data_IF_644361131105
#
_entry.id   IF_644361131105
#
_cell.length_a   1.000
_cell.length_b   1.000
_cell.length_c   1.000
_cell.angle_alpha   90.00
_cell.angle_beta   90.00
_cell.angle_gamma   90.00
#
_symmetry.space_group_name_H-M   'P 1'
#
loop_
_entity.id
_entity.type
_entity.pdbx_description
1 polymer ?
#
# COMPACT_ATOMS: atom_id res chain seq x y z
N UNK A 1 -5.87 -0.36 -1.09
CA UNK A 1 -4.84 1.25 -1.37
C UNK A 1 -3.51 0.98 -1.63
N UNK A 2 -2.69 1.20 -2.52
CA UNK A 2 -1.64 0.92 -3.15
C UNK A 2 -0.65 2.28 -2.95
N UNK A 3 -1.37 3.67 -1.98
CA UNK A 3 -0.31 4.42 -2.16
C UNK A 3 0.91 4.90 -1.60
N UNK A 4 1.21 3.74 -0.51
CA UNK A 4 2.72 3.65 0.02
C UNK A 4 3.80 3.06 -1.07
N UNK A 5 3.02 2.45 -2.26
CA UNK A 5 4.39 1.59 -3.28
C UNK A 5 3.93 3.48 -4.97
N UNK A 6 3.84 4.46 -4.23
CA UNK A 6 4.06 5.22 -5.06
C UNK A 6 5.05 6.05 -4.91
N UNK A 7 6.14 6.77 -5.26
CA UNK A 7 6.91 7.58 -5.30
C UNK A 7 6.30 8.91 -4.58
N UNK A 8 6.59 9.34 -3.43
CA UNK A 8 6.15 10.45 -2.33
C UNK A 8 5.87 11.46 -2.85
N UNK A 9 5.88 11.69 -4.00
CA UNK A 9 5.83 12.69 -4.76
C UNK A 9 4.67 12.89 -5.38
N UNK A 10 4.35 11.52 -5.83
CA UNK A 10 2.84 11.60 -6.51
C UNK A 10 1.92 10.77 -5.71
N UNK A 11 1.61 10.74 -4.00
CA UNK A 11 1.03 10.05 -3.68
C UNK A 11 -0.35 10.96 -3.41
N UNK A 12 0.57 12.52 -2.79
CA UNK A 12 -0.67 13.82 -2.63
C UNK A 12 -1.99 13.72 -4.36
N UNK A 13 -1.52 13.94 -5.10
CA UNK A 13 -2.11 13.64 -6.79
C UNK A 13 -2.96 12.14 -6.74
N UNK A 14 -2.70 11.84 -6.58
CA UNK A 14 -3.25 10.22 -6.64
C UNK A 14 -4.52 10.13 -5.57
N UNK A 15 -4.10 10.40 -4.43
CA UNK A 15 -4.96 10.45 -3.15
C UNK A 15 -6.11 11.20 -3.17
N UNK A 16 -6.00 12.67 -3.65
CA UNK A 16 -6.90 13.30 -4.07
C UNK A 16 -7.94 12.97 -5.36
N UNK A 17 -7.31 12.01 -6.47
CA UNK A 17 -7.77 11.43 -7.36
C UNK A 17 -9.01 10.13 -6.97
N UNK A 18 -8.25 9.72 -5.64
CA UNK A 18 -9.19 8.57 -5.43
C UNK A 18 -10.51 8.83 -4.67
N UNK A 19 -10.28 10.43 -3.52
CA UNK A 19 -11.13 11.12 -3.29
C UNK A 19 -12.50 11.73 -4.02
N UNK A 20 -11.84 11.98 -5.48
CA UNK A 20 -12.83 12.52 -6.37
C UNK A 20 -13.71 11.07 -6.48
N UNK A 21 -13.56 10.04 -6.42
CA UNK A 21 -14.22 8.94 -7.31
C UNK A 21 -14.97 7.79 -6.02
N UNK A 22 -14.12 8.23 -4.68
CA UNK A 22 -14.74 7.43 -3.98
C UNK A 22 -16.48 7.44 -3.68
N UNK A 23 -17.20 6.75 -3.16
CA UNK A 23 -18.53 7.10 -2.78
C UNK A 23 -18.27 7.46 -1.20
N UNK A 24 -19.69 8.60 -1.50
CA UNK A 24 -19.83 9.54 -0.02
C UNK A 24 -19.68 8.53 1.24
N UNK A 25 -20.18 7.20 1.58
CA UNK A 25 -19.68 6.33 2.78
C UNK A 25 -18.39 6.55 3.06
N UNK A 26 -17.55 6.88 2.25
CA UNK A 26 -16.08 6.99 2.91
C UNK A 26 -15.73 8.16 3.12
N UNK A 27 -16.60 9.64 3.32
CA UNK A 27 -15.62 10.62 3.31
C UNK A 27 -15.44 10.71 4.72
N UNK A 28 -15.87 10.13 5.71
CA UNK A 28 -15.36 10.21 6.80
C UNK A 28 -14.37 9.48 7.04
N UNK A 29 -13.87 8.35 6.25
CA UNK A 29 -12.20 7.90 6.42
C UNK A 29 -11.43 8.39 5.63
N UNK A 30 -12.23 9.17 4.40
CA UNK A 30 -10.92 9.93 3.52
C UNK A 30 -10.56 11.35 3.98
N UNK A 31 -11.72 11.98 5.64
CA UNK A 31 -11.09 12.92 6.05
C UNK A 31 -9.95 12.44 6.93
N UNK A 32 -10.30 11.16 7.73
CA UNK A 32 -9.05 11.18 8.52
C UNK A 32 -8.39 11.39 8.39
N UNK A 33 -7.92 10.42 6.83
CA UNK A 33 -6.50 9.87 6.59
C UNK A 33 -5.62 11.12 5.90
N UNK A 34 -7.03 11.93 5.23
CA UNK A 34 -6.12 13.39 4.64
C UNK A 34 -5.85 14.39 6.24
N UNK A 35 -6.19 14.31 7.29
CA UNK A 35 -5.84 14.90 8.13
C UNK A 35 -4.81 14.20 9.07
N UNK A 36 -4.82 12.95 8.96
CA UNK A 36 -3.67 12.42 9.99
C UNK A 36 -2.37 12.03 9.32
N UNK A 37 -2.59 11.66 8.11
CA UNK A 37 -1.19 11.54 7.25
C UNK A 37 -1.07 12.80 6.14
N UNK A 38 -1.63 13.24 5.44
CA UNK A 38 -0.81 14.34 4.69
C UNK A 38 -0.92 15.74 5.53
N UNK A 39 -1.89 16.28 6.14
CA UNK A 39 -1.85 17.23 7.22
C UNK A 39 -1.04 17.23 8.35
N UNK A 40 -1.28 16.49 9.21
CA UNK A 40 -0.23 16.00 10.70
C UNK A 40 1.18 16.24 9.98
N UNK A 41 2.03 16.82 10.96
CA UNK A 41 3.67 17.02 10.91
C UNK A 41 3.89 15.29 11.32
N UNK A 42 2.97 14.64 11.94
CA UNK A 42 3.75 13.57 12.66
C UNK A 42 4.04 12.54 11.80
N UNK A 43 3.67 12.55 11.02
CA UNK A 43 3.65 11.05 9.51
C UNK A 43 4.09 12.38 8.22
N UNK A 44 5.03 12.44 7.79
CA UNK A 44 4.84 13.35 6.58
C UNK A 44 4.90 11.60 5.33
N UNK A 45 4.61 12.53 4.69
CA UNK A 45 4.07 10.76 3.07
C UNK A 45 5.61 10.43 3.22
N UNK A 46 7.29 11.18 3.09
CA UNK A 46 8.30 10.16 2.90
C UNK A 46 8.28 9.20 3.58
N UNK A 47 8.00 9.25 5.09
CA UNK A 47 8.00 8.66 6.31
C UNK A 47 7.40 7.27 6.06
N UNK A 48 6.45 6.77 5.04
CA UNK A 48 5.60 6.06 5.19
C UNK A 48 5.19 5.18 3.52
N UNK A 49 6.30 6.30 2.51
CA UNK A 49 6.43 5.43 1.12
C UNK A 49 7.42 4.49 1.14
N UNK A 50 6.68 3.54 1.06
CA UNK A 50 7.34 2.34 0.63
C UNK A 50 8.74 1.61 -0.95
N UNK A 51 7.78 2.48 -1.41
CA UNK A 51 8.66 2.56 -3.16
C UNK A 51 10.08 2.91 -3.05
N UNK A 52 10.30 1.47 -3.79
CA UNK A 52 12.05 1.40 -4.20
C UNK A 52 12.12 0.62 -3.01
N UNK A 53 11.57 0.47 -2.13
CA UNK A 53 12.05 -0.31 -0.27
C UNK A 53 11.89 -1.98 -0.93
N UNK A 54 12.98 -2.82 -0.39
CA UNK A 54 12.67 -4.15 -0.24
C UNK A 54 12.00 -4.88 0.73
N UNK A 55 10.58 -4.40 0.68
CA UNK A 55 9.32 -4.93 2.39
C UNK A 55 8.73 -6.07 1.76
N UNK A 56 8.72 -6.94 2.28
CA UNK A 56 7.89 -7.94 2.28
C UNK A 56 6.20 -7.84 2.49
N UNK A 57 5.35 -7.65 1.46
CA UNK A 57 3.77 -7.19 1.62
C UNK A 57 3.21 -8.51 2.03
N UNK A 58 2.14 -8.17 2.72
CA UNK A 58 1.62 -9.60 3.50
C UNK A 58 1.06 -10.30 1.96
N UNK A 59 1.33 -10.03 1.07
CA UNK A 59 0.51 -11.05 -0.48
C UNK A 59 2.02 -11.32 -0.33
N UNK A 60 3.37 -11.08 0.05
CA UNK A 60 4.55 -12.35 -0.90
C UNK A 60 4.57 -12.73 1.15
N UNK A 61 3.95 -12.63 2.20
CA UNK A 61 3.79 -13.57 3.10
C UNK A 61 3.27 -14.82 2.98
N UNK A 62 1.74 -14.32 2.39
CA UNK A 62 0.51 -15.18 1.95
C UNK A 62 1.02 -16.06 1.13
N UNK A 63 1.30 -15.70 0.20
CA UNK A 63 2.01 -16.30 -0.96
C UNK A 63 2.96 -17.53 -0.60
N UNK A 64 3.91 -17.20 0.41
CA UNK A 64 4.86 -17.67 1.30
C UNK A 64 4.23 -19.38 1.84
N UNK A 65 2.93 -18.67 2.77
CA UNK A 65 2.38 -19.60 3.90
C UNK A 65 1.44 -20.47 2.54
N UNK A 66 1.03 -19.65 1.38
CA UNK A 66 0.32 -20.88 0.64
C UNK A 66 1.19 -21.76 -0.48
N UNK A 67 2.47 -21.38 -0.23
CA UNK A 67 3.12 -22.47 -1.44
C UNK A 67 4.13 -23.67 -0.16
N UNK A 68 4.04 -22.95 0.94
CA UNK A 68 4.22 -24.62 2.09
C UNK A 68 2.98 -24.76 2.49
N UNK A 69 1.90 -24.57 2.24
CA UNK A 69 0.58 -25.37 2.82
C UNK A 69 -0.08 -26.21 1.05
N UNK A 70 0.59 -26.04 0.45
CA UNK A 70 0.62 -27.04 -0.55
C UNK A 70 2.06 -28.04 -0.49
N UNK A 71 1.22 -29.78 -0.47
CA UNK A 71 1.85 -30.60 -0.35
C UNK A 71 2.84 -30.66 -1.41
N UNK A 72 4.14 -30.60 -1.54
CA UNK A 72 5.47 -30.72 -2.57
C UNK A 72 4.74 -30.95 -3.84
N UNK A 73 4.55 -29.73 -5.14
CA UNK A 73 4.55 -30.08 -5.70
C UNK A 73 6.02 -29.19 -6.31
N UNK A 74 6.87 -29.99 -6.90
CA UNK A 74 8.37 -29.54 -7.51
C UNK A 74 7.87 -28.62 -8.18
N UNK A 75 8.07 -27.64 -8.53
CA UNK A 75 8.16 -26.35 -9.41
C UNK A 75 9.87 -26.09 -9.60
N UNK A 76 10.75 -26.35 -10.30
CA UNK A 76 11.75 -25.62 -9.90
C UNK A 76 11.75 -24.53 -10.97
N UNK A 77 11.98 -23.13 -10.41
CA UNK A 77 12.05 -22.14 -11.98
C UNK A 77 13.36 -21.81 -11.66
N UNK A 78 14.51 -21.96 -12.63
CA UNK A 78 16.04 -21.68 -13.21
C UNK A 78 16.24 -20.51 -13.12
N UNK A 79 16.85 -19.35 -12.31
CA UNK A 79 17.85 -18.67 -12.44
C UNK A 79 17.18 -17.20 -12.58
#
# INVERSE_FOLDING_TARGET
MCLPFLPAEHIPEVFESMVDIAPRRFDGLLSYIRSTWFVSSTWPVPCWSVFGMSIQTNNDVEGKKNLMLLPSKHVFYCD
#
